data_IF_234608239044
#
_entry.id   IF_234608239044
#
_cell.length_a   1.000
_cell.length_b   1.000
_cell.length_c   1.000
_cell.angle_alpha   90.00
_cell.angle_beta   90.00
_cell.angle_gamma   90.00
#
_symmetry.space_group_name_H-M   'P 1'
#
loop_
_entity.id
_entity.type
_entity.pdbx_description
1 polymer ?
#
# COMPACT_ATOMS: atom_id res chain seq x y z
N UNK A 1 6.37 -38.51 -16.64
CA UNK A 1 6.34 -39.39 -15.39
C UNK A 1 6.75 -37.39 -15.10
N UNK A 2 5.86 -36.65 -15.25
CA UNK A 2 6.36 -34.81 -14.71
C UNK A 2 5.12 -34.82 -14.16
N UNK A 3 4.23 -35.33 -14.34
CA UNK A 3 2.35 -34.93 -13.06
C UNK A 3 2.37 -34.90 -11.99
N UNK A 4 3.27 -35.52 -11.13
CA UNK A 4 2.50 -35.70 -9.74
C UNK A 4 3.49 -35.01 -8.61
N UNK A 5 4.21 -33.39 -8.85
CA UNK A 5 5.01 -33.21 -7.64
C UNK A 5 4.05 -31.41 -7.64
N UNK A 6 2.90 -31.36 -7.74
CA UNK A 6 2.25 -30.47 -7.67
C UNK A 6 1.20 -30.30 -6.27
N UNK A 7 1.52 -32.02 -5.56
CA UNK A 7 0.21 -31.88 -4.26
C UNK A 7 1.14 -32.34 -2.89
N UNK A 8 1.71 -31.29 -2.52
CA UNK A 8 1.82 -30.76 -1.37
C UNK A 8 1.64 -29.56 -1.20
N UNK A 9 0.66 -28.84 -0.48
CA UNK A 9 0.40 -27.65 0.86
C UNK A 9 2.00 -27.39 0.83
N UNK A 10 2.47 -26.46 -0.12
CA UNK A 10 3.13 -25.27 -0.31
C UNK A 10 2.41 -23.85 0.36
N UNK A 11 2.14 -24.11 1.87
CA UNK A 11 1.50 -22.84 2.33
C UNK A 11 2.60 -21.92 2.43
N UNK A 12 2.91 -20.93 1.28
CA UNK A 12 3.93 -20.28 1.41
C UNK A 12 3.59 -19.21 2.78
N UNK A 13 4.47 -19.84 4.20
CA UNK A 13 4.17 -18.71 4.97
C UNK A 13 4.52 -17.08 5.02
N UNK A 14 4.14 -16.23 5.06
CA UNK A 14 4.50 -14.82 4.94
C UNK A 14 5.26 -14.75 6.32
N UNK A 15 6.73 -14.56 6.28
CA UNK A 15 6.99 -14.85 7.57
C UNK A 15 7.01 -13.18 7.73
N UNK A 16 6.19 -13.08 8.92
CA UNK A 16 6.19 -11.55 9.78
C UNK A 16 7.14 -10.54 9.02
N UNK A 17 8.24 -11.14 9.45
CA UNK A 17 9.51 -10.06 9.37
C UNK A 17 9.82 -10.00 7.86
N UNK A 18 9.14 -10.47 6.58
CA UNK A 18 9.25 -10.41 5.24
C UNK A 18 8.45 -8.95 5.03
N UNK A 19 7.63 -8.44 5.60
CA UNK A 19 6.58 -7.47 4.98
C UNK A 19 7.37 -6.11 5.76
N UNK A 20 8.05 -5.59 5.24
CA UNK A 20 8.65 -4.30 5.33
C UNK A 20 7.89 -3.18 4.85
N UNK A 21 6.90 -2.65 5.62
CA UNK A 21 6.41 -0.97 5.12
C UNK A 21 7.44 -0.05 5.63
N UNK A 22 8.32 0.57 4.69
CA UNK A 22 9.52 1.63 5.49
C UNK A 22 7.82 2.86 5.44
N UNK A 23 8.46 3.84 5.90
CA UNK A 23 8.26 5.14 6.22
C UNK A 23 7.64 5.50 4.56
N UNK A 24 8.37 5.06 3.84
CA UNK A 24 7.72 5.36 2.03
C UNK A 24 6.80 4.99 1.67
N UNK A 25 5.70 4.51 2.73
CA UNK A 25 4.37 3.38 2.00
C UNK A 25 3.26 4.13 1.15
N UNK A 26 3.81 4.07 -0.13
CA UNK A 26 2.54 4.10 -1.26
C UNK A 26 2.45 3.33 -1.81
N UNK A 27 1.37 3.50 -2.55
CA UNK A 27 1.50 2.39 -3.50
C UNK A 27 1.61 1.66 -4.24
N UNK A 28 3.02 2.34 -4.92
CA UNK A 28 4.18 2.21 -5.36
C UNK A 28 5.07 0.95 -4.21
N UNK A 29 5.25 1.32 -3.49
CA UNK A 29 5.60 0.24 -2.34
C UNK A 29 4.83 -1.04 -1.81
N UNK A 30 3.52 -0.63 -1.87
CA UNK A 30 2.68 -1.85 -2.01
C UNK A 30 2.43 -2.72 -3.20
N UNK A 31 2.46 -2.26 -4.37
CA UNK A 31 2.59 -3.30 -5.46
C UNK A 31 4.08 -3.96 -5.90
N UNK A 32 5.11 -3.47 -5.23
CA UNK A 32 5.82 -3.93 -4.76
C UNK A 32 6.21 -5.35 -4.24
N UNK A 33 5.52 -5.01 -2.91
CA UNK A 33 5.50 -5.88 -1.60
C UNK A 33 4.36 -7.30 -2.83
N UNK A 34 3.52 -6.77 -3.14
CA UNK A 34 2.57 -8.39 -3.80
C UNK A 34 3.01 -8.61 -5.05
N UNK A 35 4.10 -8.02 -5.41
CA UNK A 35 4.87 -8.66 -7.02
C UNK A 35 6.39 -9.59 -6.23
N UNK A 36 6.22 -9.14 -5.12
CA UNK A 36 7.52 -10.35 -4.24
C UNK A 36 7.17 -11.75 -3.91
N UNK A 37 5.68 -11.38 -3.35
CA UNK A 37 5.22 -12.39 -2.94
C UNK A 37 4.21 -13.22 -4.05
N UNK A 38 4.30 -12.86 -5.40
CA UNK A 38 3.25 -13.20 -6.17
C UNK A 38 2.02 -13.22 -6.60
N UNK A 39 1.66 -12.22 -5.43
CA UNK A 39 0.26 -11.81 -5.77
C UNK A 39 -0.36 -10.89 -6.97
N UNK A 40 -1.66 -11.19 -7.64
CA UNK A 40 -1.88 -10.40 -8.53
C UNK A 40 -3.10 -9.96 -8.25
N UNK A 41 -3.00 -8.50 -9.19
CA UNK A 41 -3.87 -7.42 -8.56
C UNK A 41 -4.48 -6.93 -9.93
N UNK A 42 -5.31 -6.01 -9.65
CA UNK A 42 -5.63 -4.93 -11.08
C UNK A 42 -4.97 -3.33 -10.96
N UNK A 43 -4.56 -3.16 -11.90
CA UNK A 43 -3.74 -2.09 -11.83
C UNK A 43 -4.82 -0.90 -12.01
N UNK A 44 -6.06 -0.99 -12.22
CA UNK A 44 -6.80 0.22 -12.04
C UNK A 44 -7.56 0.44 -10.53
N UNK A 45 -7.55 -0.21 -10.50
CA UNK A 45 -8.20 -0.04 -8.93
C UNK A 45 -6.68 0.64 -7.84
N UNK A 46 -5.61 0.09 -7.92
CA UNK A 46 -4.60 0.94 -7.32
C UNK A 46 -3.75 2.30 -8.28
N UNK A 47 -4.64 2.78 -9.57
CA UNK A 47 -4.38 3.84 -10.07
C UNK A 47 -4.96 5.41 -9.43
N UNK A 48 -6.26 4.71 -8.92
CA UNK A 48 -7.24 5.38 -8.22
C UNK A 48 -6.60 6.01 -7.26
N UNK A 49 -5.68 4.86 -6.26
CA UNK A 49 -5.42 5.61 -4.72
C UNK A 49 -4.08 6.34 -4.62
N UNK A 50 -3.63 6.36 -6.28
CA UNK A 50 -1.96 6.50 -6.02
C UNK A 50 -1.64 8.34 -5.95
N UNK A 51 -2.38 9.02 -6.49
CA UNK A 51 -2.35 10.72 -5.82
C UNK A 51 -2.36 11.17 -4.64
N UNK A 52 -3.25 10.00 -4.23
CA UNK A 52 -3.73 10.46 -2.47
C UNK A 52 -2.47 9.85 -1.61
N UNK A 53 -2.02 8.85 -1.63
CA UNK A 53 -0.74 8.51 -1.21
C UNK A 53 0.41 8.97 -1.56
N UNK A 54 0.21 9.11 -2.45
CA UNK A 54 1.67 10.35 -2.72
C UNK A 54 2.08 11.48 -2.44
N UNK A 55 0.41 11.93 -1.94
CA UNK A 55 0.25 13.22 -1.36
C UNK A 55 0.57 13.05 0.09
N UNK A 56 -0.27 12.48 0.74
CA UNK A 56 0.63 11.87 2.14
C UNK A 56 1.56 12.13 1.99
N UNK A 57 2.54 11.18 1.88
CA UNK A 57 3.78 10.61 1.82
C UNK A 57 4.77 11.85 1.85
N UNK A 58 4.58 12.51 0.54
CA UNK A 58 4.94 13.61 0.47
C UNK A 58 5.11 14.31 1.46
N UNK A 59 4.07 14.96 2.01
CA UNK A 59 3.92 16.32 3.02
C UNK A 59 3.80 15.64 4.19
N UNK A 60 4.04 14.25 4.78
CA UNK A 60 4.48 13.89 5.68
C UNK A 60 6.19 13.57 6.03
N UNK A 61 6.56 13.84 4.91
CA UNK A 61 8.12 13.54 4.70
C UNK A 61 8.60 15.27 4.94
N UNK A 62 7.83 16.19 4.28
CA UNK A 62 8.19 17.60 4.16
C UNK A 62 8.03 17.93 5.79
N UNK A 63 7.15 17.68 6.75
CA UNK A 63 7.06 17.47 8.21
C UNK A 63 7.80 16.82 9.27
N UNK A 64 8.35 15.60 8.22
CA UNK A 64 9.10 15.17 9.79
C UNK A 64 10.50 15.74 9.24
N UNK A 65 11.36 16.01 8.04
CA UNK A 65 12.04 16.65 8.23
C UNK A 65 12.32 18.25 8.35
N UNK A 66 11.53 18.55 8.98
CA UNK A 66 11.23 20.28 9.12
C UNK A 66 11.36 21.15 8.20
N UNK A 67 11.66 20.87 6.70
CA UNK A 67 10.79 21.64 5.49
C UNK A 67 9.89 22.31 5.42
N UNK A 68 8.77 22.04 6.31
CA UNK A 68 7.84 22.99 6.31
C UNK A 68 6.90 23.01 7.58
N UNK A 69 6.83 23.88 8.29
CA UNK A 69 5.45 23.77 9.63
C UNK A 69 4.08 22.94 8.93
N UNK A 70 4.03 22.70 10.24
CA UNK A 70 2.49 21.85 10.51
C UNK A 70 1.39 23.34 9.65
N UNK A 71 1.46 24.62 10.36
CA UNK A 71 0.28 25.54 9.92
C UNK A 71 0.86 25.92 8.26
N UNK A 72 1.72 25.63 7.68
CA UNK A 72 2.14 26.16 6.45
C UNK A 72 1.60 24.86 5.61
N UNK A 73 1.55 23.42 5.77
CA UNK A 73 1.47 22.71 5.12
C UNK A 73 0.11 22.01 4.94
N UNK A 74 -0.97 22.74 6.07
CA UNK A 74 -2.14 22.71 6.72
C UNK A 74 -2.93 24.03 5.46
N UNK A 75 -2.49 24.93 5.69
CA UNK A 75 -3.32 25.93 4.42
C UNK A 75 -3.34 25.90 3.13
N UNK A 76 -2.11 24.56 2.51
CA UNK A 76 -2.63 24.06 1.15
C UNK A 76 -3.66 23.16 1.13
N UNK A 77 -4.66 22.90 2.14
CA UNK A 77 -5.34 21.37 1.86
C UNK A 77 -6.65 22.25 2.44
N UNK A 78 -8.12 22.10 2.02
CA UNK A 78 -9.47 21.52 2.75
C UNK A 78 -9.59 20.80 3.66
N UNK A 79 -10.51 20.96 4.36
CA UNK A 79 -10.65 19.78 5.27
C UNK A 79 -11.23 19.11 4.75
N UNK A 80 -12.04 19.08 3.61
CA UNK A 80 -12.53 17.83 2.52
C UNK A 80 -11.53 17.02 1.82
N UNK A 81 -10.50 17.69 1.33
CA UNK A 81 -9.44 17.13 0.73
C UNK A 81 -8.46 15.93 1.86
N UNK A 82 -8.17 16.74 3.38
CA UNK A 82 -7.85 15.72 4.11
C UNK A 82 -8.78 14.56 4.25
N UNK A 83 -9.69 14.90 4.57
CA UNK A 83 -10.81 13.47 4.95
C UNK A 83 -10.82 12.40 3.57
N UNK A 84 -10.44 13.14 2.32
CA UNK A 84 -10.56 12.09 1.05
C UNK A 84 -9.06 11.43 0.86
N UNK A 85 -8.02 12.14 1.04
CA UNK A 85 -7.18 11.20 1.25
C UNK A 85 -7.27 10.26 2.53
N UNK A 86 -7.76 10.59 3.93
CA UNK A 86 -8.03 9.40 4.82
C UNK A 86 -8.74 8.70 4.33
N UNK A 87 -9.52 8.40 3.30
CA UNK A 87 -10.62 7.59 2.91
C UNK A 87 -9.88 7.05 1.80
N UNK A 88 -9.40 7.63 0.68
CA UNK A 88 -8.34 6.82 -0.17
C UNK A 88 -7.53 6.08 0.23
N UNK A 89 -6.24 6.48 1.36
CA UNK A 89 -5.85 5.22 2.19
C UNK A 89 -6.19 4.13 2.58
N UNK A 90 -7.29 4.12 3.37
CA UNK A 90 -8.40 2.98 4.14
C UNK A 90 -9.13 2.13 2.77
N UNK A 91 -9.04 2.60 1.55
CA UNK A 91 -9.68 2.31 0.67
C UNK A 91 -8.64 0.96 -0.23
N UNK A 92 -7.21 1.57 -0.18
CA UNK A 92 -6.15 1.33 -0.54
C UNK A 92 -5.53 0.20 0.22
N UNK A 93 -5.95 -0.12 1.27
CA UNK A 93 -5.23 -0.79 2.59
C UNK A 93 -6.23 -2.19 2.46
N UNK A 94 -6.89 -1.54 2.53
CA UNK A 94 -8.79 -2.96 2.62
C UNK A 94 -8.79 -3.54 1.20
N UNK A 95 -8.39 -2.90 0.17
CA UNK A 95 -7.94 -3.49 -1.28
C UNK A 95 -6.57 -4.56 -0.93
N UNK A 96 -5.42 -4.14 -0.61
CA UNK A 96 -4.24 -4.76 -0.40
C UNK A 96 -4.88 -5.69 0.38
N UNK A 97 -5.30 -6.36 1.87
CA UNK A 97 -5.67 -6.79 2.69
C UNK A 97 -6.38 -8.19 2.01
N UNK A 98 -7.70 -8.05 1.27
CA UNK A 98 -8.21 -8.64 0.35
C UNK A 98 -7.64 -9.52 -0.09
N UNK A 99 -6.69 -8.58 -1.43
CA UNK A 99 -5.56 -9.87 -1.87
C UNK A 99 -5.08 -10.66 -1.24
N UNK A 100 -4.89 -10.56 -0.68
CA UNK A 100 -3.68 -11.25 0.36
C UNK A 100 -4.39 -12.05 0.95
N UNK A 101 -5.39 -12.01 1.66
CA UNK A 101 -6.92 -13.24 2.23
C UNK A 101 -7.15 -13.85 1.02
N UNK A 102 -7.62 -13.61 -0.50
CA UNK A 102 -7.87 -14.18 -1.48
C UNK A 102 -6.91 -15.70 -1.56
N UNK A 103 -5.33 -15.08 -1.47
CA UNK A 103 -4.46 -15.82 -2.00
C UNK A 103 -3.84 -17.05 -1.00
N UNK A 104 -4.27 -16.65 0.49
CA UNK A 104 -3.44 -17.25 1.59
C UNK A 104 -4.31 -18.10 2.56
N UNK A 105 -5.85 -18.12 2.37
CA UNK A 105 -6.65 -18.36 2.89
C UNK A 105 -7.82 -19.20 2.15
#
# INVERSE_FOLDING_TARGET
MIQNTLNSEYKIEIEKESFHLSGNADVQEIKNILKIHGVSYDDNIFGDYGGALLTIKTQRNRLAHGNVSFEENGRGFSISQIIGFKEKTYECLEYFVSLVEQEYC
#
